data_IF_199302653875
#
_entry.id   IF_199302653875
#
_cell.length_a   1.000
_cell.length_b   1.000
_cell.length_c   1.000
_cell.angle_alpha   90.00
_cell.angle_beta   90.00
_cell.angle_gamma   90.00
#
_symmetry.space_group_name_H-M   'P 1'
#
loop_
_entity.id
_entity.type
_entity.pdbx_description
1 polymer ?
#
# COMPACT_ATOMS: atom_id res chain seq x y z
N UNK A 1 -5.24 29.43 10.00
CA UNK A 1 -3.95 28.41 10.97
C UNK A 1 -3.26 27.66 10.14
N UNK A 2 -2.08 27.38 10.57
CA UNK A 2 -0.62 26.81 10.36
C UNK A 2 -0.80 25.14 10.99
N UNK A 3 -1.07 24.08 9.51
CA UNK A 3 -0.89 23.18 9.84
C UNK A 3 0.55 22.71 10.08
N UNK A 4 1.05 21.83 10.57
CA UNK A 4 2.57 21.09 10.56
C UNK A 4 2.23 19.71 10.36
N UNK A 5 3.44 19.02 9.61
CA UNK A 5 3.44 17.19 9.28
C UNK A 5 4.61 16.91 9.72
N UNK A 6 4.28 15.74 10.53
CA UNK A 6 5.95 15.71 11.01
C UNK A 6 6.50 15.07 10.52
N UNK A 7 7.96 15.00 10.22
CA UNK A 7 8.94 14.42 9.22
C UNK A 7 8.65 12.74 8.75
N UNK A 8 8.27 11.84 9.82
CA UNK A 8 7.73 10.58 9.77
C UNK A 8 6.57 10.25 9.48
N UNK A 9 5.77 11.45 9.18
CA UNK A 9 4.14 10.77 9.15
C UNK A 9 4.12 10.05 8.00
N UNK A 10 3.05 9.03 7.66
CA UNK A 10 2.95 8.24 6.95
C UNK A 10 3.49 6.52 7.03
N UNK A 11 4.00 6.07 5.80
CA UNK A 11 4.45 5.07 5.66
C UNK A 11 5.56 4.52 6.13
N UNK A 12 6.10 3.51 6.94
CA UNK A 12 7.34 3.24 6.93
C UNK A 12 7.79 2.70 5.30
N UNK A 13 9.43 2.52 5.56
CA UNK A 13 9.71 1.55 4.42
C UNK A 13 9.32 0.52 3.93
N UNK A 14 8.98 -0.22 4.80
CA UNK A 14 8.11 -1.67 4.51
C UNK A 14 6.89 -1.76 3.96
N UNK A 15 6.06 -0.40 5.01
CA UNK A 15 4.92 -0.64 4.00
C UNK A 15 4.50 -0.26 3.05
N UNK A 16 6.00 1.00 2.49
CA UNK A 16 5.79 1.56 1.64
C UNK A 16 6.00 0.96 0.57
N UNK A 17 6.75 -0.16 0.42
CA UNK A 17 7.33 -1.31 -0.58
C UNK A 17 6.54 -2.07 -1.04
N UNK A 18 5.53 -2.54 0.67
CA UNK A 18 4.73 -3.69 0.34
C UNK A 18 3.75 -3.38 -0.96
N UNK A 19 3.07 -1.96 -0.24
CA UNK A 19 2.29 -1.27 -1.16
C UNK A 19 2.64 -1.07 -3.02
N UNK A 20 3.73 -0.47 -2.73
CA UNK A 20 4.42 -0.52 -4.32
C UNK A 20 4.54 -1.87 -4.87
N UNK A 21 4.96 -3.18 -4.49
CA UNK A 21 4.91 -4.11 -5.11
C UNK A 21 3.64 -4.70 -5.76
N UNK A 22 2.81 -4.78 -4.31
CA UNK A 22 1.25 -4.75 -4.63
C UNK A 22 0.76 -4.15 -6.22
N UNK A 23 1.25 -3.22 -6.13
CA UNK A 23 0.13 -1.93 -6.96
C UNK A 23 0.90 -2.32 -8.51
N UNK A 24 2.29 -3.00 -8.78
CA UNK A 24 3.12 -2.83 -10.13
C UNK A 24 2.41 -4.33 -10.48
N UNK A 25 2.15 -5.16 -9.37
CA UNK A 25 2.06 -6.55 -10.11
C UNK A 25 1.58 -6.88 -11.16
N UNK A 26 0.02 -6.00 -11.45
CA UNK A 26 -0.87 -6.48 -12.10
C UNK A 26 -0.30 -6.21 -13.58
N UNK A 27 1.01 -5.49 -13.82
CA UNK A 27 1.47 -4.84 -15.36
C UNK A 27 2.71 -5.72 -15.46
N UNK A 28 2.71 -6.86 -14.80
CA UNK A 28 3.83 -8.17 -14.83
C UNK A 28 3.13 -9.81 -15.08
N UNK A 29 2.11 -9.52 -14.55
CA UNK A 29 1.39 -11.04 -14.05
C UNK A 29 -0.16 -10.61 -14.99
N UNK A 30 -0.72 -12.20 -15.69
CA UNK A 30 -1.47 -12.07 -16.54
C UNK A 30 -3.11 -12.60 -15.57
N UNK A 31 -2.60 -13.41 -14.46
CA UNK A 31 -3.43 -13.93 -13.77
C UNK A 31 -3.52 -12.98 -12.22
N UNK A 32 -4.80 -13.55 -11.71
CA UNK A 32 -5.21 -12.59 -10.12
C UNK A 32 -4.20 -13.02 -9.11
N UNK A 33 -4.28 -11.78 -8.54
CA UNK A 33 -2.92 -11.82 -7.73
C UNK A 33 -3.27 -11.88 -5.99
N UNK A 34 -2.90 -12.74 -5.05
CA UNK A 34 -3.97 -12.61 -3.85
C UNK A 34 -2.54 -12.53 -2.84
N UNK A 35 -3.14 -12.00 -1.66
CA UNK A 35 -2.20 -11.80 -0.41
C UNK A 35 -2.39 -12.78 0.19
N UNK A 36 -1.23 -13.44 1.29
CA UNK A 36 -2.11 -14.34 2.58
C UNK A 36 -2.35 -13.56 3.83
N UNK A 37 -3.80 -12.84 3.42
CA UNK A 37 -4.21 -12.24 4.75
C UNK A 37 -4.28 -10.35 3.75
N UNK A 38 -4.76 -9.14 5.04
CA UNK A 38 -4.85 -8.11 4.18
C UNK A 38 -3.15 -7.70 3.95
N UNK A 39 -2.68 -6.64 3.25
CA UNK A 39 -1.64 -6.29 3.10
C UNK A 39 -1.15 -4.87 3.99
N UNK A 40 -2.05 -4.76 4.53
CA UNK A 40 -1.81 -3.79 5.49
C UNK A 40 -2.97 -3.63 6.29
N UNK A 41 -2.99 -3.26 7.24
CA UNK A 41 -4.21 -2.89 8.29
C UNK A 41 -5.05 -1.60 7.82
N UNK A 42 -5.22 -0.79 6.99
CA UNK A 42 -5.25 0.30 6.09
C UNK A 42 -6.23 0.38 4.79
N UNK A 43 -8.11 0.01 5.36
CA UNK A 43 -9.27 -0.14 4.67
C UNK A 43 -8.49 0.46 3.84
N UNK A 44 -8.80 1.96 3.14
CA UNK A 44 -8.76 3.30 2.29
C UNK A 44 -7.38 2.02 1.48
N UNK A 45 -6.62 2.10 1.96
CA UNK A 45 -5.49 1.51 0.87
C UNK A 45 -5.67 0.23 0.50
N UNK A 46 -6.25 -0.99 1.25
CA UNK A 46 -6.97 -1.75 0.91
C UNK A 46 -7.98 -1.56 -0.38
N UNK A 47 -8.78 -0.99 -0.40
CA UNK A 47 -9.68 -0.52 -1.63
C UNK A 47 -9.06 -0.13 -2.68
N UNK A 48 -7.83 0.30 -2.89
CA UNK A 48 -7.14 0.38 -3.77
C UNK A 48 -6.24 -0.66 -4.98
N UNK A 49 -6.55 -1.69 -4.01
CA UNK A 49 -5.80 -3.38 -4.61
C UNK A 49 -7.21 -4.18 -5.16
N UNK A 50 -8.47 -3.58 -4.81
CA UNK A 50 -9.41 -4.47 -5.24
C UNK A 50 -9.70 -4.28 -6.80
#
# INVERSE_FOLDING_TARGET
MKILIAKTAGFCMGVRRAVEIALNAPGKHKEPIYTYGSLIHNPHVLSLLK
#
